data_IF_895544789584
#
_entry.id   IF_895544789584
#
_cell.length_a   1.000
_cell.length_b   1.000
_cell.length_c   1.000
_cell.angle_alpha   90.00
_cell.angle_beta   90.00
_cell.angle_gamma   90.00
#
_symmetry.space_group_name_H-M   'P 1'
#
loop_
_entity.id
_entity.type
_entity.pdbx_description
1 polymer ?
#
# COMPACT_ATOMS: atom_id res chain seq x y z
N UNK A 1 20.14 -2.72 10.58
CA UNK A 1 18.90 -1.96 11.20
C UNK A 1 19.06 -0.27 10.34
N UNK A 2 18.20 0.47 9.37
CA UNK A 2 18.32 0.95 8.75
C UNK A 2 17.35 2.80 9.43
N UNK A 3 17.39 3.47 9.52
CA UNK A 3 16.36 4.76 9.87
C UNK A 3 15.88 5.86 8.73
N UNK A 4 14.76 5.69 8.57
CA UNK A 4 14.20 6.07 7.32
C UNK A 4 13.60 7.47 7.95
N UNK A 5 13.71 8.69 7.38
CA UNK A 5 13.28 10.00 8.04
C UNK A 5 11.79 10.81 6.94
N UNK A 6 12.43 10.31 5.90
CA UNK A 6 11.68 10.58 4.96
C UNK A 6 11.79 12.26 4.45
N UNK A 7 13.49 12.53 5.28
CA UNK A 7 13.74 14.13 4.76
C UNK A 7 14.53 13.85 3.99
N UNK A 8 15.93 13.08 4.74
CA UNK A 8 17.16 12.85 3.95
C UNK A 8 17.39 11.54 3.44
N UNK A 9 16.47 10.55 4.07
CA UNK A 9 15.99 9.15 3.28
C UNK A 9 14.57 8.70 2.82
N UNK A 10 14.18 8.95 2.01
CA UNK A 10 12.99 8.89 1.59
C UNK A 10 12.38 7.56 1.40
N UNK A 11 11.18 6.82 2.00
CA UNK A 11 10.62 5.53 2.06
C UNK A 11 10.40 4.94 0.73
N UNK A 12 10.25 5.72 0.35
CA UNK A 12 9.58 5.10 -1.08
C UNK A 12 10.58 4.72 -2.20
N UNK A 13 11.99 5.93 -2.22
CA UNK A 13 13.12 5.58 -2.75
C UNK A 13 13.94 4.55 -2.41
N UNK A 14 14.18 4.47 -1.15
CA UNK A 14 14.51 3.25 -0.50
C UNK A 14 14.00 1.96 -0.87
N UNK A 15 12.58 1.54 -0.90
CA UNK A 15 11.49 0.68 -1.32
C UNK A 15 12.34 0.57 -2.82
N UNK A 16 11.87 1.38 -3.50
CA UNK A 16 12.17 1.32 -4.93
C UNK A 16 13.65 0.94 -5.42
N UNK A 17 14.54 1.48 -4.78
CA UNK A 17 16.21 0.84 -4.91
C UNK A 17 16.35 -0.87 -4.66
N UNK A 18 15.20 -1.28 -3.83
CA UNK A 18 15.19 -2.66 -3.08
C UNK A 18 13.94 -3.47 -3.78
N UNK A 19 13.44 -3.24 -4.96
CA UNK A 19 12.69 -3.86 -5.95
C UNK A 19 13.41 -4.21 -6.80
N UNK A 20 13.37 -5.70 -7.44
CA UNK A 20 14.03 -6.53 -8.26
C UNK A 20 12.57 -7.36 -8.78
N UNK A 21 13.04 -8.58 -9.83
CA UNK A 21 11.89 -8.78 -10.85
C UNK A 21 11.94 -10.31 -9.71
N UNK A 22 12.62 -10.49 -8.77
CA UNK A 22 12.28 -11.74 -8.22
C UNK A 22 11.48 -11.26 -6.68
N UNK A 23 11.57 -10.18 -5.98
CA UNK A 23 10.86 -9.41 -5.34
C UNK A 23 9.51 -9.63 -4.80
N UNK A 24 8.92 -10.05 -3.86
CA UNK A 24 7.37 -10.09 -3.02
C UNK A 24 7.27 -9.24 -2.23
N UNK A 25 6.30 -8.34 -3.28
CA UNK A 25 6.12 -7.21 -1.94
C UNK A 25 4.87 -7.24 -1.13
N UNK A 26 5.04 -7.62 0.48
CA UNK A 26 3.32 -7.68 1.36
C UNK A 26 3.93 -5.95 1.68
N UNK A 27 2.71 -5.79 1.97
CA UNK A 27 1.71 -4.38 2.56
C UNK A 27 1.24 -4.30 3.07
N UNK A 28 1.13 -4.28 4.36
CA UNK A 28 -0.41 -4.03 5.71
C UNK A 28 -0.25 -2.30 5.69
N UNK A 29 -1.13 -2.39 5.62
CA UNK A 29 -1.54 -0.35 5.43
C UNK A 29 -3.43 -0.59 5.75
N UNK A 30 -3.79 0.95 6.36
CA UNK A 30 -5.22 1.55 5.98
C UNK A 30 -5.48 2.20 5.08
N UNK A 31 -4.63 2.17 3.84
CA UNK A 31 -5.00 3.32 2.56
C UNK A 31 -4.10 2.65 1.11
N UNK A 32 -4.52 2.55 0.39
CA UNK A 32 -4.25 2.13 -0.82
C UNK A 32 -4.25 3.63 -1.55
N UNK A 33 -3.12 4.40 -2.17
CA UNK A 33 -3.32 5.04 -3.06
C UNK A 33 -2.99 5.11 -4.45
N UNK A 34 -3.20 5.37 -5.40
CA UNK A 34 -3.03 4.94 -7.35
C UNK A 34 -1.76 6.12 -7.63
N UNK A 35 -1.91 7.15 -6.86
CA UNK A 35 -0.88 7.78 -6.58
C UNK A 35 0.52 7.68 -6.34
N UNK A 36 0.55 6.60 -5.18
CA UNK A 36 1.90 5.87 -4.93
C UNK A 36 2.17 4.38 -5.45
N UNK A 37 1.16 4.14 -6.13
CA UNK A 37 1.55 3.28 -7.38
C UNK A 37 2.19 4.02 -8.81
N UNK A 38 1.76 5.29 -8.96
CA UNK A 38 1.87 5.70 -10.13
C UNK A 38 3.63 6.32 -9.95
N UNK A 39 3.97 6.75 -8.32
CA UNK A 39 5.20 7.19 -8.02
C UNK A 39 6.66 5.80 -8.29
N UNK A 40 5.89 4.48 -8.05
CA UNK A 40 6.45 3.44 -7.90
C UNK A 40 6.19 2.75 -9.20
N UNK A 41 5.54 3.42 -9.76
CA UNK A 41 5.32 2.27 -10.83
C UNK A 41 5.86 1.70 -12.06
N UNK A 42 7.54 2.22 -12.25
CA UNK A 42 8.71 1.43 -12.69
C UNK A 42 9.27 0.16 -12.11
N UNK A 43 9.01 0.40 -11.10
CA UNK A 43 9.65 -0.44 -9.90
C UNK A 43 8.73 -1.67 -9.70
N UNK A 44 7.44 -1.50 -9.56
CA UNK A 44 6.33 -2.36 -9.11
C UNK A 44 6.04 -3.13 -10.12
N UNK A 45 6.51 -2.76 -11.51
CA UNK A 45 6.37 -3.10 -12.85
C UNK A 45 6.96 -4.75 -12.61
N UNK A 46 8.18 -4.63 -12.14
CA UNK A 46 9.07 -5.26 -11.66
C UNK A 46 9.16 -6.93 -11.03
N UNK A 47 8.54 -6.25 -9.70
CA UNK A 47 7.93 -7.30 -8.85
C UNK A 47 7.22 -8.64 -9.53
N UNK A 48 7.52 -9.97 -8.27
CA UNK A 48 6.72 -10.46 -8.91
C UNK A 48 5.01 -10.64 -8.57
N UNK A 49 4.72 -10.34 -7.58
CA UNK A 49 3.69 -10.35 -6.81
C UNK A 49 3.48 -9.45 -5.58
N UNK A 50 2.64 -8.64 -5.63
CA UNK A 50 2.15 -7.57 -4.36
C UNK A 50 0.87 -8.55 -3.23
N UNK A 51 0.89 -8.29 -2.21
CA UNK A 51 0.04 -8.73 -1.13
C UNK A 51 0.01 -7.63 -0.65
N UNK A 52 -1.83 -7.15 0.02
CA UNK A 52 -2.50 -6.49 0.18
C UNK A 52 -2.89 -6.32 1.21
N UNK A 53 -2.63 -6.17 2.83
CA UNK A 53 -3.70 -6.19 3.87
C UNK A 53 -4.17 -4.98 4.79
N UNK A 54 -5.62 -4.95 4.00
CA UNK A 54 -5.96 -2.90 4.65
C UNK A 54 -5.87 -3.69 6.35
N UNK A 55 -5.54 -2.59 6.80
CA UNK A 55 -5.04 -3.28 8.26
C UNK A 55 -6.64 -2.42 9.10
N UNK A 56 -7.08 -1.50 8.65
CA UNK A 56 -8.45 -1.26 9.01
C UNK A 56 -9.61 -2.42 8.76
N UNK A 57 -10.50 -2.86 9.17
CA UNK A 57 -11.62 -3.16 9.16
C UNK A 57 -12.29 -2.03 8.12
N UNK A 58 -12.80 -2.30 6.71
CA UNK A 58 -13.56 -1.64 5.49
C UNK A 58 -14.61 -1.87 5.99
N UNK A 59 -14.68 -2.58 7.00
CA UNK A 59 -16.50 -3.13 7.04
C UNK A 59 -16.60 -2.96 8.45
N UNK A 60 -17.89 -2.37 8.94
CA UNK A 60 -18.40 -1.95 10.17
C UNK A 60 -19.94 -3.10 9.88
N UNK A 61 -19.64 -4.36 10.80
CA UNK A 61 -20.01 -5.69 10.40
C UNK A 61 -21.59 -5.16 10.78
N UNK A 62 -21.91 -4.33 11.47
CA UNK A 62 -22.97 -4.21 11.78
C UNK A 62 -23.94 -3.48 11.48
N UNK A 63 -23.41 -2.70 10.16
CA UNK A 63 -24.69 -1.87 8.99
C UNK A 63 -24.68 -2.28 7.56
N UNK A 64 -24.14 -3.78 7.25
CA UNK A 64 -24.07 -4.19 6.02
C UNK A 64 -25.26 -4.88 5.84
N UNK A 65 -26.40 -4.14 5.35
CA UNK A 65 -27.83 -4.65 5.16
C UNK A 65 -27.46 -5.10 4.05
N UNK A 66 -28.68 -6.12 3.81
CA UNK A 66 -28.52 -7.29 2.52
C UNK A 66 -28.70 -6.83 1.21
N UNK A 67 -28.42 -5.73 1.15
CA UNK A 67 -27.93 -4.94 -0.36
C UNK A 67 -26.54 -5.12 -0.33
N UNK A 68 -25.70 -5.27 0.30
CA UNK A 68 -24.32 -5.53 -0.08
C UNK A 68 -23.86 -6.71 0.03
N UNK A 69 -25.11 -7.79 0.34
CA UNK A 69 -24.88 -9.87 0.30
C UNK A 69 -25.28 -9.60 -1.15
N UNK A 70 -25.80 -8.94 -2.32
CA UNK A 70 -25.62 -8.92 -3.46
C UNK A 70 -24.51 -8.47 -4.55
N UNK A 71 -23.81 -7.73 -3.94
CA UNK A 71 -22.93 -7.37 -4.69
C UNK A 71 -21.36 -7.99 -4.38
N UNK A 72 -21.42 -9.56 -3.67
CA UNK A 72 -20.58 -9.62 -2.88
C UNK A 72 -19.51 -10.52 -4.29
N UNK A 73 -19.75 -10.02 -5.87
CA UNK A 73 -19.12 -11.21 -6.13
C UNK A 73 -17.25 -9.97 -6.45
N UNK A 74 -17.54 -9.03 -6.24
CA UNK A 74 -16.39 -8.16 -6.70
C UNK A 74 -15.99 -7.59 -5.41
N UNK A 75 -14.66 -6.97 -5.10
CA UNK A 75 -14.36 -6.45 -3.94
C UNK A 75 -15.03 -5.31 -2.94
N UNK A 76 -15.48 -5.92 -2.05
CA UNK A 76 -16.35 -4.74 -1.93
C UNK A 76 -15.63 -4.10 -0.62
N UNK A 77 -15.09 -2.87 -1.02
CA UNK A 77 -14.77 -1.66 0.03
C UNK A 77 -16.11 -0.83 -0.28
N UNK A 78 -16.20 -0.43 0.80
CA UNK A 78 -18.12 1.05 0.53
C UNK A 78 -17.29 1.45 -0.21
N UNK A 79 -18.08 2.08 -0.71
CA UNK A 79 -18.04 2.71 -2.23
C UNK A 79 -16.82 4.41 -1.81
N UNK A 80 -17.16 4.91 -0.63
CA UNK A 80 -16.45 6.00 0.21
C UNK A 80 -15.09 5.50 0.36
N UNK A 81 -15.11 4.48 1.02
CA UNK A 81 -13.64 3.86 1.48
C UNK A 81 -12.76 3.31 0.37
N UNK A 82 -13.24 2.89 -0.74
CA UNK A 82 -12.99 2.52 -2.13
C UNK A 82 -12.28 3.47 -2.53
N UNK A 83 -13.17 4.89 -2.61
CA UNK A 83 -12.73 6.02 -3.29
C UNK A 83 -11.12 6.53 -2.47
N UNK A 84 -11.47 6.73 -1.26
CA UNK A 84 -10.25 6.99 0.17
C UNK A 84 -8.93 6.04 -0.65
N UNK A 85 -9.38 4.77 -0.15
CA UNK A 85 -8.14 3.61 0.31
C UNK A 85 -7.66 3.72 -1.48
N UNK A 86 -8.24 3.96 -2.66
CA UNK A 86 -7.54 3.06 -3.64
C UNK A 86 -7.19 4.70 -5.21
N UNK A 87 -7.74 5.49 -4.51
CA UNK A 87 -7.70 7.28 -5.19
C UNK A 87 -6.91 8.00 -4.36
N UNK A 88 -6.47 7.74 -3.09
CA UNK A 88 -6.13 8.55 -2.66
C UNK A 88 -6.40 9.62 -1.41
N UNK A 89 -5.99 10.26 -1.04
CA UNK A 89 -7.51 11.74 -0.55
C UNK A 89 -8.29 12.54 -1.04
N UNK A 90 -8.97 12.86 -0.34
CA UNK A 90 -10.20 13.91 -1.16
C UNK A 90 -9.54 14.84 -1.28
N UNK A 91 -8.11 15.58 -1.05
CA UNK A 91 -7.23 16.15 -1.48
C UNK A 91 -6.50 16.26 -2.93
N UNK A 92 -6.07 14.84 -2.82
CA UNK A 92 -5.01 14.28 -4.00
C UNK A 92 -6.40 14.32 -5.33
N UNK A 93 -7.63 13.82 -5.16
CA UNK A 93 -8.37 14.27 -5.99
C UNK A 93 -8.73 15.40 -6.68
N UNK A 94 -8.74 16.23 -6.03
CA UNK A 94 -9.06 17.74 -6.09
C UNK A 94 -7.71 18.28 -7.02
N UNK A 95 -6.92 18.24 -6.53
CA UNK A 95 -5.33 18.53 -6.96
C UNK A 95 -5.09 18.11 -8.63
N UNK A 96 -5.55 16.92 -9.16
CA UNK A 96 -5.44 16.09 -9.82
C UNK A 96 -6.69 16.37 -11.22
N UNK A 97 -5.84 16.36 -12.48
CA UNK A 97 -6.61 16.49 -13.38
C UNK A 97 -7.05 15.69 -13.97
N UNK A 98 -8.54 15.36 -13.93
CA UNK A 98 -9.76 14.11 -13.61
C UNK A 98 -8.76 13.38 -15.26
N UNK A 99 -8.48 13.80 -16.50
CA UNK A 99 -8.21 12.56 -17.11
C UNK A 99 -6.89 12.08 -16.68
N UNK A 100 -5.68 12.97 -16.16
CA UNK A 100 -4.80 12.09 -15.80
C UNK A 100 -5.21 10.99 -14.39
N UNK A 101 -5.88 11.42 -13.85
CA UNK A 101 -6.33 10.25 -13.09
C UNK A 101 -7.16 9.46 -13.06
N UNK A 102 -7.94 9.53 -14.71
CA UNK A 102 -8.42 8.41 -15.31
C UNK A 102 -7.62 7.45 -15.86
N UNK A 103 -6.35 7.87 -16.58
CA UNK A 103 -5.56 6.99 -16.99
C UNK A 103 -4.62 6.42 -15.82
N UNK A 104 -3.90 6.95 -14.73
CA UNK A 104 -3.28 6.40 -13.76
C UNK A 104 -4.77 5.14 -12.99
N UNK A 105 -5.62 5.53 -12.80
CA UNK A 105 -6.72 4.77 -12.04
C UNK A 105 -7.06 3.46 -12.81
N UNK A 106 -7.09 3.47 -13.96
CA UNK A 106 -6.97 2.61 -15.49
C UNK A 106 -5.61 1.51 -15.27
N UNK A 107 -4.77 2.09 -15.30
CA UNK A 107 -2.91 1.41 -15.53
C UNK A 107 -2.78 0.72 -13.95
N UNK A 108 -3.42 1.44 -13.02
CA UNK A 108 -3.28 0.67 -11.51
C UNK A 108 -3.81 -0.49 -11.51
N UNK A 109 -5.25 -0.75 -11.75
CA UNK A 109 -6.49 -1.63 -11.84
C UNK A 109 -6.02 -2.83 -12.95
N UNK A 110 -5.37 -2.49 -14.09
CA UNK A 110 -5.18 -3.01 -14.83
C UNK A 110 -3.35 -4.18 -14.63
N UNK A 111 -2.60 -3.26 -13.80
CA UNK A 111 -1.35 -3.41 -12.66
C UNK A 111 -2.28 -4.69 -11.89
N UNK A 112 -2.40 -4.23 -10.70
CA UNK A 112 -3.52 -5.00 -9.72
C UNK A 112 -3.74 -6.30 -10.00
N UNK A 113 -5.08 -6.25 -11.34
CA UNK A 113 -5.61 -7.38 -11.83
C UNK A 113 -3.94 -9.09 -11.81
N UNK A 114 -2.80 -8.20 -12.29
CA UNK A 114 -1.98 -8.97 -12.81
C UNK A 114 -1.22 -9.64 -11.89
N UNK A 115 -0.50 -8.69 -10.83
CA UNK A 115 -0.21 -8.40 -9.47
C UNK A 115 -0.03 -8.84 -8.23
N UNK A 116 -1.42 -8.34 -8.03
CA UNK A 116 -1.93 -7.48 -6.22
C UNK A 116 -2.67 -8.85 -6.18
N UNK A 117 -2.91 -8.68 -4.78
CA UNK A 117 -4.13 -10.00 -4.18
C UNK A 117 -3.95 -8.95 -2.82
N UNK A 118 -5.36 -8.20 -2.91
CA UNK A 118 -5.89 -8.06 -1.84
C UNK A 118 -6.71 -8.62 -0.60
N UNK A 119 -6.57 -8.48 0.38
CA UNK A 119 -7.12 -8.80 1.76
C UNK A 119 -7.59 -7.91 2.37
N UNK A 120 -8.71 -8.25 3.15
CA UNK A 120 -9.41 -7.30 4.69
C UNK A 120 -8.89 -7.57 6.05
N UNK A 121 -8.09 -7.24 7.08
CA UNK A 121 -8.14 -7.93 7.88
C UNK A 121 -10.04 -7.55 8.63
N UNK A 122 -9.98 -9.34 8.91
CA UNK A 122 -11.63 -9.01 9.69
C UNK A 122 -11.49 -9.48 10.94
N UNK A 123 -10.39 -9.10 11.79
CA UNK A 123 -10.01 -9.58 13.11
C UNK A 123 -10.56 -8.03 13.64
N UNK A 124 -10.98 -8.48 15.14
CA UNK A 124 -11.29 -6.68 15.87
C UNK A 124 -10.10 -6.38 16.46
N UNK A 125 -8.81 -7.09 16.07
CA UNK A 125 -7.40 -6.71 16.60
C UNK A 125 -7.29 -5.56 15.86
N UNK A 126 -6.34 -4.50 16.17
CA UNK A 126 -5.73 -3.45 15.36
C UNK A 126 -4.68 -4.70 14.94
N UNK A 127 -4.14 -4.39 13.66
CA UNK A 127 -3.02 -4.45 12.94
C UNK A 127 -2.18 -3.00 12.59
N UNK A 128 -0.24 -3.37 12.83
CA UNK A 128 0.66 -2.80 12.50
C UNK A 128 0.91 -2.18 11.21
N UNK A 129 0.91 -1.81 10.64
CA UNK A 129 1.19 -1.24 9.41
C UNK A 129 2.30 -1.55 9.10
N UNK A 130 3.38 -1.97 8.17
CA UNK A 130 4.67 -2.46 7.29
C UNK A 130 4.19 -2.28 5.74
N UNK A 131 5.48 -2.49 5.35
CA UNK A 131 5.81 -2.90 3.96
C UNK A 131 7.57 -4.08 4.34
N UNK A 132 7.42 -5.00 3.42
CA UNK A 132 7.67 -6.29 3.44
C UNK A 132 8.44 -6.42 2.54
N UNK A 133 9.55 -6.52 1.83
CA UNK A 133 10.11 -7.19 0.45
C UNK A 133 10.79 -8.32 0.84
N UNK A 134 10.58 -9.42 0.19
CA UNK A 134 11.09 -10.40 -0.10
C UNK A 134 11.53 -10.77 -0.75
N UNK A 135 13.12 -10.95 -0.77
CA UNK A 135 13.79 -12.02 -2.07
C UNK A 135 14.36 -12.84 -1.57
N UNK A 136 14.94 -13.85 -2.21
CA UNK A 136 15.16 -15.26 -2.42
C UNK A 136 16.44 -15.03 -1.12
N UNK A 137 16.69 -14.04 -0.75
CA UNK A 137 18.87 -14.25 -0.16
C UNK A 137 18.52 -13.41 1.17
N UNK A 138 16.70 -12.42 0.62
CA UNK A 138 17.01 -11.51 2.23
C UNK A 138 15.52 -10.75 2.31
N UNK A 139 14.79 -10.57 3.60
CA UNK A 139 13.73 -10.01 3.61
C UNK A 139 14.10 -8.75 4.53
N UNK A 140 13.23 -7.46 3.87
CA UNK A 140 13.66 -6.19 4.42
C UNK A 140 12.13 -5.95 4.67
N UNK A 141 12.01 -5.02 5.83
CA UNK A 141 10.91 -4.77 6.70
C UNK A 141 10.70 -3.65 7.00
N UNK A 142 9.83 -2.74 6.48
CA UNK A 142 9.84 -1.22 6.76
C UNK A 142 8.69 -1.06 8.17
N UNK A 143 8.57 -0.55 8.73
CA UNK A 143 7.92 -0.29 9.99
C UNK A 143 7.95 0.88 11.00
N UNK A 144 6.95 1.43 11.96
CA UNK A 144 5.69 1.43 11.46
C UNK A 144 5.79 2.32 9.87
N UNK A 145 5.08 2.53 9.24
CA UNK A 145 4.34 3.16 7.76
C UNK A 145 3.16 4.01 7.96
N UNK A 146 2.52 4.58 7.41
CA UNK A 146 1.52 5.56 7.55
C UNK A 146 0.76 5.39 5.75
N UNK A 147 -0.12 4.27 6.26
CA UNK A 147 -0.63 4.00 4.47
C UNK A 147 0.21 4.36 3.21
N UNK A 148 0.19 3.22 2.30
CA UNK A 148 0.92 2.95 0.82
C UNK A 148 0.38 4.50 0.18
N UNK A 149 0.67 5.34 0.54
CA UNK A 149 -0.04 7.11 0.06
C UNK A 149 1.77 7.78 -0.56
N UNK A 150 1.46 8.45 -1.29
CA UNK A 150 2.51 9.43 -1.51
C UNK A 150 3.24 10.59 -0.66
N UNK A 151 2.57 10.74 0.47
CA UNK A 151 2.84 11.13 1.73
C UNK A 151 3.50 10.12 2.77
N UNK A 152 2.51 9.02 2.98
CA UNK A 152 3.68 7.73 3.75
C UNK A 152 4.99 7.62 3.07
N UNK A 153 5.08 7.58 2.08
CA UNK A 153 6.26 7.21 1.07
C UNK A 153 7.42 8.13 1.26
N UNK A 154 7.09 9.37 1.54
CA UNK A 154 8.07 10.46 2.06
C UNK A 154 7.90 11.17 0.28
N UNK A 155 7.10 11.24 -0.80
CA UNK A 155 7.13 12.19 -1.27
C UNK A 155 6.68 13.23 -1.74
N UNK A 156 5.80 13.13 -0.87
CA UNK A 156 5.15 14.41 -0.54
C UNK A 156 5.23 14.86 0.80
N UNK A 157 5.53 16.41 1.07
CA UNK A 157 5.84 17.21 2.50
C UNK A 157 4.19 17.47 2.96
N UNK A 158 4.20 16.84 3.88
CA UNK A 158 2.45 16.99 4.77
C UNK A 158 2.92 18.17 5.75
N UNK A 159 1.82 17.87 6.40
CA UNK A 159 1.99 18.80 7.70
C UNK A 159 1.88 17.48 9.03
N UNK A 160 2.12 16.23 8.55
CA UNK A 160 2.31 15.10 9.18
C UNK A 160 3.54 15.42 10.39
N UNK A 161 3.51 14.90 11.16
CA UNK A 161 5.05 14.54 12.15
C UNK A 161 5.75 13.85 11.54
N UNK A 162 6.68 14.04 11.04
CA UNK A 162 7.69 13.01 10.33
C UNK A 162 7.77 11.35 11.57
N UNK A 163 7.34 11.07 11.04
CA UNK A 163 7.20 9.39 11.85
C UNK A 163 8.58 8.47 11.33
N UNK A 164 9.44 8.63 12.41
CA UNK A 164 10.74 7.76 11.90
C UNK A 164 10.21 6.10 11.62
N UNK A 165 10.54 5.55 10.23
CA UNK A 165 10.14 4.12 9.76
C UNK A 165 11.65 3.12 9.85
N UNK A 166 11.62 2.62 10.60
CA UNK A 166 12.96 1.56 10.90
C UNK A 166 12.63 0.73 9.52
N UNK A 167 14.15 -0.11 9.37
CA UNK A 167 13.89 -1.16 8.15
C UNK A 167 14.70 -2.14 9.16
N UNK A 168 13.96 -2.84 9.26
CA UNK A 168 14.70 -4.43 9.82
C UNK A 168 15.39 -5.17 7.91
N UNK A 169 16.39 -5.61 8.35
CA UNK A 169 17.10 -6.74 7.53
C UNK A 169 17.07 -8.24 8.25
N UNK A 170 16.50 -8.93 7.55
CA UNK A 170 16.14 -9.95 8.29
C UNK A 170 16.88 -11.23 6.91
N UNK A 171 18.29 -11.61 7.35
CA UNK A 171 18.70 -12.87 6.61
C UNK A 171 17.79 -14.30 6.98
N UNK A 172 17.56 -15.29 5.61
CA UNK A 172 17.00 -16.44 5.49
C UNK A 172 17.39 -17.27 6.54
N UNK A 173 18.31 -17.38 7.49
CA UNK A 173 18.54 -17.97 8.81
C UNK A 173 17.53 -18.50 9.50
N UNK A 174 16.07 -18.08 9.61
CA UNK A 174 14.73 -18.57 10.49
C UNK A 174 13.43 -19.04 9.83
N UNK A 175 13.91 -19.74 8.78
CA UNK A 175 12.88 -20.64 8.17
C UNK A 175 13.20 -22.09 8.33
N UNK A 176 13.52 -22.45 9.86
CA UNK A 176 13.69 -23.81 9.89
C UNK A 176 11.97 -24.58 10.53
#
# INVERSE_FOLDING_TARGET
>A
MKLIDNINNILGSDIGENLSSKSRLKIAASYFSIYAYAALKKELEKIEELQFVFTSPTFVADNVTDKLKKEKREFIIPKQDRESSLYGTEFEIHLKNQLSQKAIAKECADWIRRKAIFKSNNSNAPMQEFISIQKPEQSLTYMPIQGFTPMGLGFEKGNAISNMVNCFDEQPMVQT
#
